data_IF_142723911835
#
_entry.id   IF_142723911835
#
_cell.length_a   1.000
_cell.length_b   1.000
_cell.length_c   1.000
_cell.angle_alpha   90.00
_cell.angle_beta   90.00
_cell.angle_gamma   90.00
#
_symmetry.space_group_name_H-M   'P 1'
#
loop_
_entity.id
_entity.type
_entity.pdbx_description
1 polymer ?
#
# COMPACT_ATOMS: atom_id res chain seq x y z
N UNK A 1 20.59 -7.92 -5.32
CA UNK A 1 20.04 -7.91 -4.04
C UNK A 1 18.80 -6.69 -4.15
N UNK A 2 17.87 -7.10 -4.02
CA UNK A 2 16.25 -6.33 -3.81
C UNK A 2 16.34 -5.87 -2.55
N UNK A 3 16.24 -4.38 -3.01
CA UNK A 3 16.79 -3.13 -2.08
C UNK A 3 15.45 -3.74 -1.14
N UNK A 4 15.47 -3.99 0.40
CA UNK A 4 14.51 -3.92 0.69
C UNK A 4 13.70 -2.23 1.05
N UNK A 5 12.35 -2.26 0.39
CA UNK A 5 11.81 -1.42 0.63
C UNK A 5 11.59 -0.50 2.25
N UNK A 6 11.79 0.52 2.33
CA UNK A 6 11.63 1.24 3.95
C UNK A 6 10.29 1.93 3.94
N UNK A 7 9.72 1.53 4.90
CA UNK A 7 8.03 2.21 5.57
C UNK A 7 8.30 3.72 5.99
N UNK A 8 7.93 4.42 5.35
CA UNK A 8 8.16 6.08 5.41
C UNK A 8 6.47 6.51 6.29
N UNK A 9 6.49 7.48 7.36
CA UNK A 9 5.17 7.81 7.81
C UNK A 9 5.41 9.40 7.64
N UNK A 10 4.53 9.77 6.94
CA UNK A 10 4.27 11.15 7.06
C UNK A 10 2.76 11.95 7.40
N UNK A 11 2.77 12.89 7.87
CA UNK A 11 1.56 13.09 8.14
C UNK A 11 1.16 15.02 7.74
N UNK A 12 -0.02 15.27 7.33
CA UNK A 12 -0.50 16.41 6.54
C UNK A 12 -2.00 16.96 7.49
N UNK A 13 -2.46 17.86 7.08
CA UNK A 13 -3.66 18.63 7.65
C UNK A 13 -4.90 18.43 6.73
N UNK A 14 -6.17 18.26 6.66
CA UNK A 14 -7.15 18.23 6.20
C UNK A 14 -7.84 18.56 7.33
N UNK A 15 -8.76 19.23 6.87
CA UNK A 15 -10.14 20.38 7.66
C UNK A 15 -9.39 20.87 9.14
N UNK A 16 -7.93 20.97 9.37
CA UNK A 16 -7.98 21.73 10.56
C UNK A 16 -7.40 20.28 11.58
N UNK A 17 -7.71 18.70 11.12
CA UNK A 17 -7.63 17.55 11.58
C UNK A 17 -6.28 17.41 11.17
N UNK A 18 -4.97 16.64 11.93
CA UNK A 18 -4.25 15.79 11.59
C UNK A 18 -4.11 14.27 11.32
N UNK A 19 -3.48 13.88 9.84
CA UNK A 19 -3.57 12.69 8.97
C UNK A 19 -2.67 12.28 9.21
N UNK A 20 -2.12 11.28 9.20
CA UNK A 20 -0.95 10.37 9.38
C UNK A 20 -1.48 9.08 8.50
N UNK A 21 0.09 9.00 6.92
CA UNK A 21 -0.49 7.79 6.46
C UNK A 21 1.03 7.58 6.29
N UNK A 22 1.53 6.38 5.17
CA UNK A 22 2.26 5.99 5.08
C UNK A 22 2.64 5.60 3.97
N UNK A 23 4.38 5.25 3.37
CA UNK A 23 4.43 5.04 1.77
C UNK A 23 5.95 3.96 2.00
N UNK A 24 5.70 3.37 1.11
CA UNK A 24 6.85 2.71 0.85
C UNK A 24 7.79 2.76 -0.15
N UNK A 25 9.57 2.94 0.71
CA UNK A 25 10.54 3.75 -0.64
C UNK A 25 11.70 3.34 -0.63
N UNK A 26 12.81 3.23 -1.41
CA UNK A 26 13.97 2.53 -1.31
C UNK A 26 14.94 3.83 -0.67
N UNK A 27 14.50 4.94 -0.48
CA UNK A 27 15.48 6.11 0.14
C UNK A 27 14.14 7.45 0.34
N UNK A 28 14.77 8.20 1.24
CA UNK A 28 14.23 9.24 2.05
C UNK A 28 13.56 10.45 0.90
N UNK A 29 14.48 10.32 0.08
CA UNK A 29 14.07 11.33 -0.96
C UNK A 29 12.64 10.30 -2.30
N UNK A 30 13.10 9.10 -2.67
CA UNK A 30 11.97 8.85 -3.30
C UNK A 30 11.13 8.98 -2.06
N UNK A 31 10.98 8.63 -0.80
CA UNK A 31 9.53 8.87 -0.22
C UNK A 31 9.09 10.71 -0.14
N UNK A 32 10.12 11.52 -0.31
CA UNK A 32 8.91 12.86 -0.56
C UNK A 32 9.00 13.20 -1.93
N UNK A 33 9.48 12.00 -3.02
CA UNK A 33 8.49 12.24 -4.63
C UNK A 33 7.50 12.14 -4.25
N UNK A 34 7.27 10.75 -3.57
CA UNK A 34 6.29 9.99 -3.91
C UNK A 34 5.17 10.71 -3.04
N UNK A 35 5.52 11.39 -1.61
CA UNK A 35 4.18 12.02 -1.05
C UNK A 35 3.65 13.30 -1.88
N UNK A 36 4.90 13.94 -2.59
CA UNK A 36 4.33 15.28 -3.62
C UNK A 36 3.60 14.55 -4.87
N UNK A 37 3.94 13.73 -5.52
CA UNK A 37 3.03 12.63 -6.20
C UNK A 37 1.52 12.94 -6.10
N UNK A 38 1.46 12.28 -4.64
CA UNK A 38 0.10 11.93 -3.96
C UNK A 38 -0.97 13.21 -4.16
N UNK A 39 -0.26 14.34 -3.99
CA UNK A 39 -1.21 15.42 -4.38
C UNK A 39 -2.05 15.89 -5.59
N UNK A 40 -1.40 14.47 -6.67
CA UNK A 40 -2.01 14.87 -7.87
C UNK A 40 -2.57 13.59 -7.99
N UNK A 41 -2.65 12.70 -6.82
CA UNK A 41 -3.56 11.34 -7.44
C UNK A 41 -4.96 11.34 -7.45
N UNK A 42 -5.32 10.45 -8.30
CA UNK A 42 -6.63 10.21 -8.59
C UNK A 42 -7.33 9.06 -7.62
N UNK A 43 -8.93 9.41 -7.02
CA UNK A 43 -9.25 8.02 -6.38
C UNK A 43 -9.57 7.36 -7.35
N UNK A 44 -9.26 5.81 -7.63
CA UNK A 44 -9.74 5.46 -8.45
C UNK A 44 -10.83 3.98 -7.98
N UNK A 45 -11.18 4.38 -6.83
CA UNK A 45 -12.93 4.17 -6.22
C UNK A 45 -12.89 3.60 -5.10
N UNK A 46 -13.83 2.93 -4.42
CA UNK A 46 -13.97 2.38 -2.89
C UNK A 46 -12.99 1.21 -2.55
N UNK A 47 -12.73 0.51 -1.69
CA UNK A 47 -12.05 0.00 -1.27
C UNK A 47 -13.31 -1.00 -0.25
N UNK A 48 -13.95 -1.92 -1.37
CA UNK A 48 -14.47 -2.74 -0.50
C UNK A 48 -14.39 -3.72 0.50
N UNK A 49 -13.72 -4.81 0.22
CA UNK A 49 -12.84 -5.75 1.00
C UNK A 49 -11.42 -5.56 0.65
N UNK A 50 -10.69 -5.85 2.23
CA UNK A 50 -9.41 -6.14 1.86
C UNK A 50 -9.04 -7.35 2.57
N UNK A 51 -8.94 -8.03 1.86
CA UNK A 51 -8.40 -9.57 2.45
C UNK A 51 -6.75 -10.20 2.49
N UNK A 52 -6.48 -9.58 3.93
CA UNK A 52 -4.97 -10.32 4.23
C UNK A 52 -4.67 -11.76 4.23
N UNK A 53 -3.92 -12.19 3.03
CA UNK A 53 -3.71 -13.85 3.19
C UNK A 53 -2.16 -13.84 3.43
N UNK A 54 -2.29 -14.70 4.66
CA UNK A 54 -0.41 -14.78 5.28
C UNK A 54 -0.52 -16.13 4.79
N UNK A 55 0.16 -16.36 3.45
CA UNK A 55 0.55 -17.38 2.53
C UNK A 55 1.50 -18.06 3.22
N UNK A 56 0.86 -19.50 4.34
CA UNK A 56 2.36 -20.38 3.85
C UNK A 56 1.71 -21.02 2.49
N UNK A 57 2.49 -20.97 1.61
CA UNK A 57 2.74 -21.38 0.37
C UNK A 57 1.70 -22.45 -0.38
N UNK A 58 1.89 -23.41 0.24
CA UNK A 58 1.19 -24.98 0.75
C UNK A 58 -0.14 -24.73 1.18
N UNK A 59 -1.15 -23.64 1.37
CA UNK A 59 -2.43 -23.27 2.66
C UNK A 59 -3.15 -23.70 0.90
N UNK A 60 -4.02 -24.59 1.53
CA UNK A 60 -5.33 -25.12 0.55
C UNK A 60 -6.15 -23.72 0.15
N UNK A 61 -6.71 -22.88 1.10
CA UNK A 61 -7.28 -21.54 0.92
C UNK A 61 -6.59 -20.70 0.04
N UNK A 62 -5.31 -20.59 0.23
CA UNK A 62 -4.98 -19.93 -0.91
C UNK A 62 -4.81 -20.18 -2.11
N UNK A 63 -4.64 -21.27 -2.25
CA UNK A 63 -4.35 -22.18 -3.78
C UNK A 63 -5.76 -21.63 -4.64
N UNK A 64 -6.99 -22.01 -3.60
CA UNK A 64 -8.40 -21.64 -3.98
C UNK A 64 -9.02 -20.26 -4.68
N UNK A 65 -8.53 -19.40 -3.44
CA UNK A 65 -8.78 -17.65 -3.62
C UNK A 65 -7.53 -17.31 -4.82
N UNK A 66 -6.48 -18.06 -5.37
CA UNK A 66 -5.66 -17.82 -6.66
C UNK A 66 -6.57 -18.24 -7.73
N UNK A 67 -6.80 -19.68 -7.85
CA UNK A 67 -7.90 -20.18 -8.97
C UNK A 67 -8.71 -18.99 -8.95
N UNK A 68 -9.90 -18.82 -8.32
CA UNK A 68 -10.79 -17.63 -8.43
C UNK A 68 -10.84 -16.43 -9.08
N UNK A 69 -9.41 -16.19 -8.68
CA UNK A 69 -9.19 -14.73 -8.99
C UNK A 69 -8.61 -14.48 -10.21
N UNK A 70 -8.18 -15.75 -11.10
CA UNK A 70 -7.75 -16.29 -12.37
C UNK A 70 -8.55 -16.04 -13.28
N UNK A 71 -9.66 -15.68 -12.90
CA UNK A 71 -11.19 -16.06 -13.86
C UNK A 71 -11.62 -15.12 -14.59
#
# INVERSE_FOLDING_TARGET
>A
MQKEMKRFVFSYYFKDKRWSSDVYANSFEEAQEKVKAMSQATIDGEIHHAFYIPVKEKSWLARLVTKLLQR
#
